data_IF_482115635262
#
_entry.id   IF_482115635262
#
_cell.length_a   1.000
_cell.length_b   1.000
_cell.length_c   1.000
_cell.angle_alpha   90.00
_cell.angle_beta   90.00
_cell.angle_gamma   90.00
#
_symmetry.space_group_name_H-M   'P 1'
#
loop_
_entity.id
_entity.type
_entity.pdbx_description
1 polymer ?
#
# COMPACT_ATOMS: atom_id res chain seq x y z
N UNK A 1 -27.81 9.07 12.80
CA UNK A 1 -27.22 8.30 13.29
C UNK A 1 -25.71 8.39 12.46
N UNK A 2 -25.14 9.33 13.48
CA UNK A 2 -23.87 10.10 13.04
C UNK A 2 -22.86 9.16 14.25
N UNK A 3 -21.72 8.19 13.52
CA UNK A 3 -21.51 7.17 13.88
C UNK A 3 -19.44 7.62 13.70
N UNK A 4 -19.07 8.30 14.80
CA UNK A 4 -17.98 8.39 14.94
C UNK A 4 -17.47 9.05 16.38
N UNK A 5 -17.03 8.79 17.28
CA UNK A 5 -14.91 8.30 16.68
C UNK A 5 -14.77 7.01 17.82
N UNK A 6 -14.19 5.97 17.20
CA UNK A 6 -13.91 4.80 18.25
C UNK A 6 -12.04 5.27 18.18
N UNK A 7 -11.51 5.52 19.00
CA UNK A 7 -10.70 6.17 18.97
C UNK A 7 -9.40 5.26 17.64
N UNK A 8 -9.41 5.20 16.46
CA UNK A 8 -8.10 4.46 15.62
C UNK A 8 -6.92 5.70 16.12
N UNK A 9 -5.99 5.05 15.66
CA UNK A 9 -4.61 5.60 16.19
C UNK A 9 -3.73 6.94 14.89
N UNK A 10 -4.75 7.21 14.57
CA UNK A 10 -5.21 8.44 13.72
C UNK A 10 -4.91 9.85 14.40
N UNK A 11 -4.53 9.83 15.67
CA UNK A 11 -3.92 11.04 16.39
C UNK A 11 -2.99 11.04 17.02
N UNK A 12 -1.89 10.24 16.94
CA UNK A 12 -0.72 9.79 17.59
C UNK A 12 0.23 10.08 16.72
N UNK A 13 0.40 10.88 15.82
CA UNK A 13 1.77 11.91 15.47
C UNK A 13 1.59 12.70 14.30
N UNK A 14 1.47 14.05 15.22
CA UNK A 14 1.26 15.27 14.28
C UNK A 14 2.63 15.22 13.08
N UNK A 15 3.89 15.00 13.33
CA UNK A 15 5.31 14.97 12.35
C UNK A 15 5.79 13.86 13.18
N UNK A 16 6.09 12.75 12.83
CA UNK A 16 7.36 11.69 13.20
C UNK A 16 8.41 12.09 11.39
N UNK A 17 9.07 12.47 11.75
CA UNK A 17 10.17 11.97 10.34
C UNK A 17 10.46 10.67 11.04
N UNK A 18 9.79 9.61 10.67
CA UNK A 18 10.41 8.34 10.32
C UNK A 18 11.43 8.41 9.71
N UNK A 19 12.81 8.22 9.86
CA UNK A 19 14.09 7.89 9.33
C UNK A 19 13.23 6.18 9.64
N UNK A 20 12.64 5.48 8.15
CA UNK A 20 12.57 4.41 7.84
C UNK A 20 13.82 3.78 7.54
N UNK A 21 14.30 2.81 8.17
CA UNK A 21 15.24 2.20 7.18
C UNK A 21 14.71 1.13 6.22
N UNK A 22 14.04 1.27 4.99
CA UNK A 22 13.53 1.44 4.08
C UNK A 22 14.62 0.54 3.13
N UNK A 23 14.26 -1.20 2.32
CA UNK A 23 14.62 -0.45 1.41
C UNK A 23 14.07 0.15 -0.40
N UNK A 24 15.21 1.54 -1.02
CA UNK A 24 14.88 2.13 -1.87
C UNK A 24 14.74 1.17 -3.43
N UNK A 25 13.87 0.64 -3.72
CA UNK A 25 13.64 0.41 -5.24
C UNK A 25 13.39 1.56 -5.79
N UNK A 26 14.34 1.67 -6.89
CA UNK A 26 14.06 3.26 -7.35
C UNK A 26 14.81 4.96 -6.39
N UNK A 27 15.61 5.03 -7.27
CA UNK A 27 16.06 6.11 -6.27
C UNK A 27 16.00 7.63 -7.21
N UNK A 28 15.00 7.73 -7.63
CA UNK A 28 14.68 9.70 -7.73
C UNK A 28 14.01 10.18 -6.02
N UNK A 29 13.95 9.30 -5.11
CA UNK A 29 13.36 9.18 -3.57
C UNK A 29 14.05 9.64 -3.05
N UNK A 30 15.77 9.81 -2.86
CA UNK A 30 16.67 11.17 -2.34
C UNK A 30 15.97 12.16 -2.22
N UNK A 31 15.10 12.60 -2.90
CA UNK A 31 14.32 14.03 -2.91
C UNK A 31 13.65 14.23 -1.55
N UNK A 32 12.61 13.24 -1.25
CA UNK A 32 11.77 13.28 0.11
C UNK A 32 12.24 12.89 2.01
N UNK A 33 13.59 12.17 1.82
CA UNK A 33 14.29 11.99 2.94
C UNK A 33 15.45 13.11 2.85
N UNK A 34 15.16 13.86 1.94
CA UNK A 34 17.02 14.66 1.76
C UNK A 34 15.86 16.25 1.99
N UNK A 35 14.30 16.73 1.88
CA UNK A 35 13.94 17.35 2.37
C UNK A 35 12.90 17.65 3.67
N UNK A 36 12.88 16.17 4.27
CA UNK A 36 12.65 16.01 5.72
C UNK A 36 10.93 16.85 5.69
N UNK A 37 10.24 16.07 4.90
CA UNK A 37 8.84 16.13 4.66
C UNK A 37 7.83 14.95 4.58
N UNK A 38 8.45 13.72 5.45
CA UNK A 38 7.48 12.63 5.20
C UNK A 38 6.29 13.03 5.86
N UNK A 39 5.19 13.03 5.29
CA UNK A 39 3.81 13.26 6.02
C UNK A 39 3.01 12.11 5.79
N UNK A 40 3.95 11.06 6.59
CA UNK A 40 3.22 9.50 6.32
C UNK A 40 2.22 9.31 7.15
N UNK A 41 0.91 8.36 6.18
CA UNK A 41 0.06 7.94 7.21
C UNK A 41 -0.25 6.76 7.00
N UNK A 42 -0.21 6.11 7.77
CA UNK A 42 -0.37 4.77 8.23
C UNK A 42 -1.89 4.39 7.87
N UNK A 43 -2.10 3.00 6.96
CA UNK A 43 -2.96 2.73 6.46
C UNK A 43 -3.90 3.32 6.01
N UNK A 44 -3.77 4.29 5.66
CA UNK A 44 -4.56 5.27 4.54
C UNK A 44 -4.72 5.30 2.87
N UNK A 45 -3.66 4.30 2.44
CA UNK A 45 -3.41 3.79 1.30
C UNK A 45 -4.81 2.79 1.02
N UNK A 46 -5.37 1.95 2.15
CA UNK A 46 -6.43 0.95 1.81
C UNK A 46 -7.74 0.88 1.54
N UNK A 47 -7.94 2.47 1.09
CA UNK A 47 -9.23 2.25 0.47
C UNK A 47 -9.23 4.29 -0.11
N UNK A 48 -9.82 4.00 -1.24
CA UNK A 48 -10.00 5.38 -1.85
C UNK A 48 -10.35 6.47 -1.11
N UNK A 49 -11.28 6.26 -0.55
CA UNK A 49 -11.77 7.53 0.35
C UNK A 49 -10.74 8.13 1.33
N UNK A 50 -10.32 6.92 2.17
CA UNK A 50 -8.73 7.33 3.42
C UNK A 50 -7.52 7.51 2.28
N UNK A 51 -7.59 7.74 1.12
CA UNK A 51 -6.71 8.35 0.13
C UNK A 51 -6.71 9.45 -0.06
N UNK A 52 -7.93 9.71 -0.59
CA UNK A 52 -8.70 11.19 -0.87
C UNK A 52 -8.63 12.02 0.04
N UNK A 53 -9.09 11.73 1.88
CA UNK A 53 -8.61 12.43 3.13
C UNK A 53 -7.21 12.73 3.75
N UNK A 54 -6.57 11.75 2.83
CA UNK A 54 -5.05 11.79 3.13
C UNK A 54 -4.29 12.85 1.90
N UNK A 55 -4.49 12.68 1.32
CA UNK A 55 -4.09 13.95 0.17
C UNK A 55 -4.82 15.25 0.17
N UNK A 56 -5.82 15.39 1.10
CA UNK A 56 -6.17 16.95 1.28
C UNK A 56 -5.29 17.27 2.33
N UNK A 57 -4.94 16.22 3.11
CA UNK A 57 -4.16 16.70 4.67
C UNK A 57 -2.40 16.98 3.74
N UNK A 58 -2.55 16.83 2.40
CA UNK A 58 -1.01 17.14 1.93
C UNK A 58 -0.60 15.99 2.24
N UNK A 59 -0.72 14.50 2.53
CA UNK A 59 0.46 13.05 3.08
C UNK A 59 1.00 13.15 1.81
N UNK A 60 2.46 13.00 1.66
CA UNK A 60 3.53 12.30 0.53
C UNK A 60 3.51 11.14 0.78
N UNK A 61 3.59 10.18 2.04
CA UNK A 61 3.20 9.09 1.57
C UNK A 61 1.81 8.38 2.33
N UNK A 62 1.52 7.50 1.64
CA UNK A 62 0.46 6.53 1.99
C UNK A 62 1.17 5.18 2.17
N UNK A 63 0.52 4.77 3.33
CA UNK A 63 0.43 3.11 3.94
C UNK A 63 -0.38 1.97 3.42
N UNK A 64 0.34 1.41 2.64
CA UNK A 64 -0.38 0.34 2.08
C UNK A 64 -0.25 -1.05 2.84
N UNK A 65 -1.50 -2.05 3.02
CA UNK A 65 -1.52 -3.43 2.96
C UNK A 65 -1.40 -3.96 2.10
N UNK A 66 -1.32 -5.01 1.63
CA UNK A 66 -1.09 -5.76 0.77
C UNK A 66 -1.40 -7.31 1.21
N UNK A 67 -2.52 -8.15 0.44
CA UNK A 67 -2.94 -9.32 0.40
C UNK A 67 -3.01 -9.90 -0.66
N UNK A 68 -1.98 -11.30 -0.63
CA UNK A 68 -2.67 -12.22 -2.19
C UNK A 68 -3.67 -12.85 -1.58
N UNK A 69 -4.46 -13.07 -2.62
CA UNK A 69 -5.53 -14.11 -2.46
C UNK A 69 -5.76 -14.67 -4.34
N UNK A 70 -5.61 -15.76 -4.44
CA UNK A 70 -5.51 -16.94 -5.68
C UNK A 70 -4.72 -15.77 -6.73
N UNK A 71 -2.99 -15.57 -6.13
CA UNK A 71 -3.06 -14.83 -7.42
C UNK A 71 -2.95 -13.54 -7.64
N UNK A 72 -4.16 -12.95 -6.81
CA UNK A 72 -4.80 -11.52 -7.23
C UNK A 72 -4.02 -11.05 -5.69
N UNK A 73 -3.01 -9.51 -5.53
CA UNK A 73 -3.34 -8.76 -5.02
C UNK A 73 -3.96 -8.06 -4.52
N UNK A 74 -4.82 -7.87 -3.23
CA UNK A 74 -6.04 -7.14 -2.79
C UNK A 74 -5.05 -6.33 -1.82
N UNK A 75 -5.71 -4.92 -1.30
CA UNK A 75 -5.59 -4.17 -0.62
C UNK A 75 -6.23 -4.01 0.36
N UNK A 76 -6.08 -4.71 1.46
CA UNK A 76 -6.37 -4.53 2.83
C UNK A 76 -5.34 -5.39 4.11
N UNK A 77 -5.41 -4.59 5.44
CA UNK A 77 -4.81 -5.24 6.46
C UNK A 77 -5.26 -6.58 7.04
N UNK A 78 -6.06 -7.20 7.02
CA UNK A 78 -6.76 -8.56 7.84
C UNK A 78 -6.57 -9.66 6.77
N UNK A 79 -7.74 -10.81 7.65
CA UNK A 79 -8.07 -12.09 7.09
C UNK A 79 -9.01 -11.96 6.11
N UNK A 80 -8.71 -13.01 4.70
CA UNK A 80 -9.38 -13.01 4.02
C UNK A 80 -10.81 -14.37 3.52
N UNK A 81 -11.30 -14.28 3.13
CA UNK A 81 -12.30 -15.75 2.70
C UNK A 81 -13.25 -15.05 1.94
N UNK A 82 -13.19 -16.00 0.65
CA UNK A 82 -14.10 -16.15 -0.13
C UNK A 82 -15.58 -16.77 0.15
N UNK A 83 -16.98 -16.14 0.29
CA UNK A 83 -17.72 -16.65 0.78
C UNK A 83 -18.89 -16.59 -0.87
N UNK A 84 -19.43 -17.85 -1.15
CA UNK A 84 -20.44 -17.65 -2.36
C UNK A 84 -21.87 -17.55 -1.46
N UNK A 85 -22.47 -16.29 -1.99
CA UNK A 85 -23.66 -15.24 -1.81
C UNK A 85 -24.61 -15.93 -2.92
N UNK A 86 -25.22 -16.88 -3.27
CA UNK A 86 -25.75 -17.65 -3.99
C UNK A 86 -25.28 -17.74 -5.46
N UNK A 87 -25.13 -16.92 -6.88
CA UNK A 87 -24.68 -17.37 -7.74
C UNK A 87 -23.46 -16.55 -7.73
N UNK A 88 -23.36 -15.81 -6.74
CA UNK A 88 -22.36 -14.61 -6.72
C UNK A 88 -21.44 -14.83 -6.10
N UNK A 89 -19.98 -15.04 -6.51
CA UNK A 89 -18.94 -15.10 -5.40
C UNK A 89 -18.58 -13.63 -4.49
N UNK A 90 -18.35 -13.62 -3.92
CA UNK A 90 -18.22 -12.19 -3.06
C UNK A 90 -16.69 -12.52 -2.13
N UNK A 91 -15.72 -11.27 -2.06
CA UNK A 91 -14.59 -11.59 -1.32
C UNK A 91 -14.46 -10.89 -0.31
N UNK A 92 -14.46 -11.31 0.96
CA UNK A 92 -14.71 -10.50 2.08
C UNK A 92 -13.27 -10.34 2.75
N UNK A 93 -13.11 -9.61 3.02
CA UNK A 93 -11.72 -9.37 3.97
C UNK A 93 -12.35 -8.74 5.50
N UNK A 94 -11.83 -9.02 6.97
CA UNK A 94 -12.27 -8.52 8.05
C UNK A 94 -11.24 -8.18 8.26
N UNK A 95 -11.11 -6.53 8.65
CA UNK A 95 -10.22 -5.39 9.38
C UNK A 95 -10.70 -5.09 10.18
N UNK A 96 -10.51 -5.16 11.79
CA UNK A 96 -10.08 -4.49 12.29
C UNK A 96 -11.95 -4.63 13.25
N UNK A 97 -12.66 -6.33 12.82
CA UNK A 97 -14.06 -6.33 13.33
C UNK A 97 -15.28 -5.55 11.93
N UNK A 98 -14.41 -4.93 10.71
CA UNK A 98 -15.09 -4.26 10.06
C UNK A 98 -15.19 -5.54 8.48
N UNK A 99 -16.20 -5.75 8.41
CA UNK A 99 -16.29 -5.60 7.24
C UNK A 99 -16.49 -5.74 5.65
N UNK A 100 -14.92 -5.69 5.03
CA UNK A 100 -14.81 -5.35 3.83
C UNK A 100 -15.55 -6.16 2.67
N UNK A 101 -16.26 -5.51 1.45
CA UNK A 101 -17.08 -6.51 0.31
C UNK A 101 -15.98 -5.82 -0.67
N UNK A 102 -15.31 -6.98 -1.45
CA UNK A 102 -14.60 -6.79 -2.37
C UNK A 102 -13.85 -5.91 -2.62
N UNK A 103 -12.84 -5.85 -1.78
CA UNK A 103 -11.92 -4.85 -1.31
C UNK A 103 -11.18 -4.90 -2.43
N UNK A 104 -10.59 -3.07 -2.98
CA UNK A 104 -9.92 -2.84 -3.77
C UNK A 104 -8.45 -3.57 -4.49
N UNK A 105 -8.48 -4.32 -5.70
CA UNK A 105 -6.91 -4.31 -6.00
C UNK A 105 -5.98 -3.58 -5.72
N UNK A 106 -4.78 -4.10 -5.49
CA UNK A 106 -3.29 -3.11 -5.72
C UNK A 106 -3.23 -2.13 -6.63
N UNK A 107 -3.70 -2.77 -8.23
CA UNK A 107 -3.18 -1.89 -9.21
C UNK A 107 -4.64 -0.70 -9.25
N UNK A 108 -5.90 -1.00 -8.40
CA UNK A 108 -6.80 -0.02 -8.43
C UNK A 108 -5.93 1.29 -7.17
N UNK A 109 -5.68 0.77 -6.87
CA UNK A 109 -5.25 1.87 -5.97
C UNK A 109 -4.22 2.66 -6.15
N UNK A 110 -2.92 1.53 -6.91
CA UNK A 110 -1.96 2.52 -6.99
C UNK A 110 -2.26 3.13 -8.63
N UNK A 111 -3.40 3.39 -9.26
CA UNK A 111 -3.40 3.48 -10.15
C UNK A 111 -4.36 4.99 -9.65
N UNK A 112 -5.27 4.94 -8.65
CA UNK A 112 -5.83 5.80 -8.32
C UNK A 112 -5.36 7.59 -7.32
N UNK A 113 -3.73 6.61 -7.11
CA UNK A 113 -2.70 7.16 -6.44
C UNK A 113 -1.84 8.00 -7.38
N UNK A 114 -1.97 7.60 -8.50
CA UNK A 114 -1.48 8.47 -9.52
C UNK A 114 -2.05 9.53 -10.03
N UNK A 115 -3.44 9.28 -10.16
CA UNK A 115 -4.66 10.35 -10.52
C UNK A 115 -3.99 11.74 -9.98
N UNK A 116 -4.14 10.98 -8.61
CA UNK A 116 -3.90 12.13 -7.39
C UNK A 116 -2.57 12.86 -7.64
N UNK A 117 -1.50 12.68 -7.99
CA UNK A 117 0.34 12.35 -7.91
C UNK A 117 0.67 13.97 -8.72
N UNK A 118 0.79 14.99 -8.31
CA UNK A 118 1.86 15.99 -8.87
C UNK A 118 2.83 16.42 -8.72
N UNK A 119 3.57 17.36 -9.25
CA UNK A 119 4.64 18.03 -9.16
C UNK A 119 4.58 18.39 -7.49
N UNK A 120 3.82 19.17 -7.53
CA UNK A 120 3.18 20.19 -6.46
C UNK A 120 3.15 19.25 -4.57
N UNK A 121 2.34 18.54 -4.88
CA UNK A 121 1.87 17.26 -3.82
C UNK A 121 2.21 15.64 -4.59
N UNK A 122 3.70 15.64 -4.50
CA UNK A 122 4.03 14.12 -4.78
C UNK A 122 3.75 13.28 -3.59
N UNK A 123 2.91 12.01 -4.32
CA UNK A 123 2.53 10.81 -3.80
C UNK A 123 3.41 9.50 -3.85
N UNK A 124 3.41 9.12 -2.46
CA UNK A 124 4.58 7.70 -2.59
C UNK A 124 4.04 6.75 -1.51
N UNK A 125 4.18 5.50 -1.90
CA UNK A 125 3.43 4.49 -0.81
C UNK A 125 4.72 3.45 0.03
N UNK A 126 4.10 3.21 1.52
CA UNK A 126 4.79 2.16 1.76
C UNK A 126 3.90 1.12 2.11
N UNK A 127 4.61 -0.53 1.38
CA UNK A 127 3.90 -1.31 1.31
C UNK A 127 4.50 -2.45 2.04
N UNK A 128 3.49 -2.99 3.31
CA UNK A 128 3.42 -4.11 3.66
C UNK A 128 2.80 -5.57 3.51
N UNK A 129 3.74 -6.59 2.76
CA UNK A 129 2.93 -7.83 2.30
C UNK A 129 2.38 -8.64 4.15
N UNK A 130 1.09 -8.58 3.97
CA UNK A 130 0.26 -8.98 5.13
C UNK A 130 0.07 -10.62 5.11
N UNK A 131 -0.78 -11.04 4.07
CA UNK A 131 -1.70 -12.39 4.36
C UNK A 131 -1.27 -13.08 3.02
N UNK A 132 -0.91 -14.56 2.80
CA UNK A 132 -0.91 -15.08 1.84
C UNK A 132 0.48 -15.49 0.98
N UNK A 133 0.38 -16.53 0.46
CA UNK A 133 1.78 -16.87 -0.33
C UNK A 133 2.07 -15.38 -1.05
N UNK A 134 3.60 -15.08 -0.71
CA UNK A 134 4.14 -13.75 -2.40
C UNK A 134 4.87 -14.89 -2.92
N UNK A 135 5.27 -14.91 -3.67
CA UNK A 135 5.56 -16.23 -5.00
C UNK A 135 6.26 -14.80 -5.92
N UNK A 136 7.43 -15.45 -5.99
CA UNK A 136 7.84 -14.76 -7.41
C UNK A 136 7.22 -13.72 -8.53
N UNK A 137 6.48 -14.44 -8.58
CA UNK A 137 5.59 -13.98 -10.31
C UNK A 137 4.40 -12.92 -9.30
N UNK A 138 3.91 -12.80 -8.19
CA UNK A 138 3.17 -11.71 -7.44
C UNK A 138 4.40 -10.76 -7.06
N UNK A 139 5.17 -11.08 -6.46
CA UNK A 139 5.78 -10.13 -6.62
C UNK A 139 6.67 -8.88 -7.44
N UNK A 140 6.78 -9.65 -8.96
CA UNK A 140 7.42 -9.15 -10.02
C UNK A 140 5.87 -8.86 -10.48
N UNK A 141 4.89 -8.65 -10.68
CA UNK A 141 3.30 -7.91 -11.37
C UNK A 141 3.31 -6.42 -9.91
N UNK A 142 3.63 -6.79 -9.03
CA UNK A 142 3.26 -5.95 -7.54
C UNK A 142 4.37 -4.80 -8.13
N UNK A 143 5.81 -5.04 -8.16
CA UNK A 143 6.73 -4.05 -8.92
C UNK A 143 6.35 -3.29 -10.66
N UNK A 144 6.07 -4.54 -11.04
CA UNK A 144 5.76 -4.12 -12.81
C UNK A 144 4.37 -3.02 -12.24
N UNK A 145 2.93 -3.09 -11.33
CA UNK A 145 2.32 -2.10 -11.51
C UNK A 145 2.71 -1.06 -10.95
N UNK A 146 3.73 -0.85 -9.83
CA UNK A 146 4.49 0.26 -9.78
C UNK A 146 5.19 1.27 -10.76
N UNK A 147 5.72 0.12 -11.54
CA UNK A 147 6.79 0.93 -12.57
C UNK A 147 5.86 1.30 -13.56
N UNK A 148 4.70 0.70 -13.92
CA UNK A 148 3.82 0.83 -15.24
C UNK A 148 3.25 2.94 -14.41
N UNK A 149 3.06 2.74 -13.28
CA UNK A 149 2.24 4.05 -12.37
C UNK A 149 3.36 5.00 -12.02
N UNK A 150 4.58 4.96 -12.16
CA UNK A 150 5.55 5.56 -11.74
C UNK A 150 5.15 5.87 -10.15
N UNK A 151 5.36 5.43 -9.65
CA UNK A 151 4.89 5.06 -8.04
C UNK A 151 5.94 5.10 -7.03
N UNK A 152 6.65 6.28 -6.99
CA UNK A 152 7.30 5.84 -5.24
C UNK A 152 7.13 4.50 -4.70
N UNK A 153 7.73 3.54 -4.18
CA UNK A 153 7.21 2.58 -2.97
C UNK A 153 8.97 2.35 -2.46
N UNK A 154 8.40 1.97 -0.93
CA UNK A 154 9.14 1.32 0.14
C UNK A 154 8.26 -0.21 0.73
N UNK A 155 9.11 -1.19 0.79
CA UNK A 155 8.25 -2.19 1.70
C UNK A 155 8.96 -2.17 3.15
N UNK A 156 8.02 -2.35 3.30
CA UNK A 156 8.05 -2.45 5.17
C UNK A 156 8.90 -3.82 5.49
N UNK A 157 9.72 -4.04 5.78
CA UNK A 157 10.41 -5.26 6.33
C UNK A 157 8.94 -6.43 6.97
N UNK A 158 8.78 -7.63 6.25
CA UNK A 158 8.12 -9.09 6.41
C UNK A 158 9.06 -9.94 6.25
N UNK A 159 8.25 -11.04 6.69
CA UNK A 159 8.73 -12.80 6.17
C UNK A 159 8.87 -12.85 5.18
N UNK A 160 8.06 -11.50 3.92
CA UNK A 160 8.55 -11.90 2.69
C UNK A 160 10.38 -11.55 2.11
N UNK A 161 10.08 -10.47 2.67
CA UNK A 161 11.91 -9.78 2.13
C UNK A 161 12.90 -9.76 1.32
N UNK A 162 13.24 -11.72 1.98
CA UNK A 162 14.17 -12.32 1.16
C UNK A 162 13.95 -12.64 -0.11
N UNK A 163 12.56 -12.97 -0.18
CA UNK A 163 11.80 -13.29 -1.84
C UNK A 163 11.89 -12.14 -2.91
N UNK A 164 11.97 -10.88 -1.83
CA UNK A 164 11.28 -9.83 -2.45
C UNK A 164 12.92 -9.20 -2.78
N UNK A 165 13.43 -8.69 -1.92
CA UNK A 165 15.47 -8.59 -2.26
C UNK A 165 15.92 -9.61 -3.52
N UNK A 166 15.43 -11.06 -3.85
CA UNK A 166 15.66 -11.64 -4.97
C UNK A 166 15.04 -11.43 -6.44
N UNK A 167 13.93 -11.19 -6.35
CA UNK A 167 13.05 -10.20 -7.70
C UNK A 167 13.75 -8.92 -7.55
N UNK A 168 13.77 -8.00 -6.88
CA UNK A 168 14.37 -6.97 -7.17
C UNK A 168 15.93 -6.69 -7.50
N UNK A 169 16.67 -7.59 -7.22
CA UNK A 169 17.79 -7.85 -7.65
C UNK A 169 18.11 -8.46 -9.41
N UNK A 170 17.44 -9.49 -9.25
CA UNK A 170 17.25 -9.96 -10.81
C UNK A 170 16.67 -8.86 -11.50
N UNK A 171 15.71 -7.82 -11.10
CA UNK A 171 15.13 -7.12 -11.69
C UNK A 171 16.69 -5.78 -12.34
N UNK A 172 17.19 -5.68 -11.36
CA UNK A 172 18.48 -4.46 -11.44
C UNK A 172 19.56 -4.83 -12.58
N UNK A 173 19.47 -6.11 -12.49
CA UNK A 173 20.98 -6.48 -13.01
C UNK A 173 20.23 -6.73 -14.66
N UNK A 174 18.69 -6.39 -14.95
CA UNK A 174 18.34 -7.23 -16.07
C UNK A 174 18.12 -5.27 -16.79
N UNK A 175 18.26 -4.50 -16.31
CA UNK A 175 18.54 -3.17 -16.80
C UNK A 175 19.66 -2.68 -17.38
#
# INVERSE_FOLDING_TARGET
>A
MENYPGPTWRDLDLEKDITMNGFPIYDPYLFFIKEQRLRWKHRSGNTIPDINRAFLERTTVLDIDATNFKKKTLVLHGLYYEKSLGKHKAAIGIDFGRLTINPPTFEEIIKHINSLNTKENPLGVSIQLKHGEFEEEILENILDILDKFNIPAYFIPDTHRGKLEGVIEKRIKSI
#
